data_IF_862300904084
#
_entry.id   IF_862300904084
#
_cell.length_a   1.000
_cell.length_b   1.000
_cell.length_c   1.000
_cell.angle_alpha   90.00
_cell.angle_beta   90.00
_cell.angle_gamma   90.00
#
_symmetry.space_group_name_H-M   'P 1'
#
loop_
_entity.id
_entity.type
_entity.pdbx_description
1 polymer ?
#
# COMPACT_ATOMS: atom_id res chain seq x y z
N UNK A 1 22.54 6.23 -104.31
CA UNK A 1 22.50 6.29 -103.29
C UNK A 1 21.76 5.18 -102.44
N UNK A 2 22.83 4.61 -101.81
CA UNK A 2 22.90 3.18 -101.20
C UNK A 2 22.15 3.53 -99.49
N UNK A 3 21.17 3.08 -99.03
CA UNK A 3 20.79 3.05 -97.72
C UNK A 3 21.79 2.47 -96.83
N UNK A 4 22.96 3.71 -95.62
CA UNK A 4 23.26 2.85 -94.20
C UNK A 4 22.25 3.53 -93.48
N UNK A 5 21.94 2.53 -92.85
CA UNK A 5 20.76 2.36 -91.14
C UNK A 5 21.78 1.10 -90.66
N UNK A 6 23.02 1.46 -89.40
CA UNK A 6 24.21 0.84 -88.77
C UNK A 6 22.53 0.54 -87.94
N UNK A 7 23.29 -0.60 -86.93
CA UNK A 7 22.18 -1.84 -85.93
C UNK A 7 22.36 -0.44 -85.00
N UNK A 8 21.37 -0.91 -84.24
CA UNK A 8 21.18 -0.85 -82.52
C UNK A 8 19.65 -1.59 -82.07
N UNK A 9 20.47 -2.35 -82.65
CA UNK A 9 19.55 -3.67 -81.47
C UNK A 9 20.49 -4.64 -80.54
N UNK A 10 20.77 -4.75 -79.11
CA UNK A 10 20.33 -5.59 -78.06
C UNK A 10 21.05 -5.86 -76.68
N UNK A 11 20.71 -4.17 -76.13
CA UNK A 11 20.80 -4.00 -74.35
C UNK A 11 19.37 -3.59 -74.18
N UNK A 12 18.30 -3.28 -74.68
CA UNK A 12 16.83 -3.25 -74.60
C UNK A 12 15.93 -3.89 -73.73
N UNK A 13 16.23 -5.42 -74.15
CA UNK A 13 15.53 -6.59 -73.91
C UNK A 13 16.32 -7.38 -72.76
N UNK A 14 17.22 -6.77 -72.08
CA UNK A 14 18.12 -7.37 -70.96
C UNK A 14 18.01 -6.66 -69.52
N UNK A 15 17.93 -5.15 -70.07
CA UNK A 15 16.69 -4.16 -68.98
C UNK A 15 15.97 -4.50 -68.71
N UNK A 16 14.73 -5.02 -69.52
CA UNK A 16 13.44 -5.57 -69.04
C UNK A 16 13.31 -6.48 -67.91
N UNK A 17 14.15 -7.10 -68.57
CA UNK A 17 14.20 -8.70 -67.46
C UNK A 17 14.83 -8.09 -66.22
N UNK A 18 15.63 -7.32 -65.99
CA UNK A 18 16.51 -6.91 -64.86
C UNK A 18 15.51 -5.95 -63.98
N UNK A 19 14.71 -5.45 -64.81
CA UNK A 19 13.36 -4.15 -64.26
C UNK A 19 12.99 -5.33 -63.81
N UNK A 20 12.10 -5.67 -64.32
CA UNK A 20 11.31 -6.79 -63.90
C UNK A 20 11.67 -7.63 -62.56
N UNK A 21 12.75 -8.22 -62.55
CA UNK A 21 13.67 -8.98 -61.42
C UNK A 21 13.22 -7.86 -59.69
N UNK A 22 14.07 -7.13 -60.06
CA UNK A 22 14.11 -5.93 -59.56
C UNK A 22 12.98 -5.05 -58.68
N UNK A 23 11.96 -5.22 -60.08
CA UNK A 23 10.50 -4.60 -59.42
C UNK A 23 9.71 -5.82 -58.55
N UNK A 24 9.69 -6.95 -58.72
CA UNK A 24 9.21 -8.20 -58.00
C UNK A 24 10.10 -7.70 -56.76
N UNK A 25 11.44 -8.41 -56.62
CA UNK A 25 12.35 -8.10 -55.22
C UNK A 25 12.34 -6.93 -54.41
N UNK A 26 11.17 -5.53 -54.70
CA UNK A 26 11.13 -4.55 -54.20
C UNK A 26 9.35 -4.48 -53.69
N UNK A 27 9.26 -5.07 -54.25
CA UNK A 27 7.48 -5.41 -54.59
C UNK A 27 7.21 -6.63 -52.84
N UNK A 28 8.26 -7.63 -52.53
CA UNK A 28 8.69 -8.52 -51.41
C UNK A 28 9.15 -7.87 -50.32
N UNK A 29 10.53 -6.97 -50.61
CA UNK A 29 10.57 -6.48 -49.48
C UNK A 29 9.62 -5.30 -48.55
N UNK A 30 8.68 -4.74 -49.91
CA UNK A 30 7.58 -3.71 -49.16
C UNK A 30 6.13 -4.89 -48.47
N UNK A 31 5.99 -6.00 -49.28
CA UNK A 31 5.48 -6.86 -48.15
C UNK A 31 5.98 -7.38 -47.17
N UNK A 32 7.23 -7.89 -46.63
CA UNK A 32 7.73 -8.04 -45.56
C UNK A 32 7.65 -6.88 -44.62
N UNK A 33 7.98 -5.74 -44.71
CA UNK A 33 7.71 -4.82 -43.91
C UNK A 33 6.26 -4.57 -43.77
N UNK A 34 5.34 -4.47 -44.54
CA UNK A 34 4.25 -4.43 -44.22
C UNK A 34 3.98 -5.36 -42.99
N UNK A 35 4.32 -6.48 -42.94
CA UNK A 35 3.90 -7.83 -42.08
C UNK A 35 4.78 -7.82 -40.90
N UNK A 36 5.78 -7.46 -40.89
CA UNK A 36 6.35 -6.97 -39.68
C UNK A 36 5.88 -5.85 -39.13
N UNK A 37 5.55 -4.71 -40.00
CA UNK A 37 4.66 -3.31 -39.07
C UNK A 37 3.50 -3.64 -38.45
N UNK A 38 2.66 -5.20 -39.45
CA UNK A 38 1.56 -5.62 -38.31
C UNK A 38 1.93 -6.24 -37.03
N UNK A 39 3.00 -7.22 -37.12
CA UNK A 39 3.25 -7.94 -35.89
C UNK A 39 4.02 -7.01 -34.50
N UNK A 40 4.58 -6.01 -35.65
CA UNK A 40 5.08 -4.98 -34.24
C UNK A 40 4.11 -4.23 -33.95
N UNK A 41 2.99 -3.95 -34.52
CA UNK A 41 1.89 -3.47 -33.93
C UNK A 41 1.06 -4.30 -33.05
N UNK A 42 0.48 -5.16 -33.44
CA UNK A 42 -0.31 -6.27 -32.70
C UNK A 42 0.77 -6.99 -31.26
N UNK A 43 1.93 -6.70 -31.51
CA UNK A 43 2.78 -6.48 -30.18
C UNK A 43 2.69 -5.82 -29.54
N UNK A 44 2.82 -4.77 -29.67
CA UNK A 44 2.79 -3.39 -28.87
C UNK A 44 1.35 -2.79 -28.26
N UNK A 45 0.38 -3.32 -29.03
CA UNK A 45 -1.28 -3.41 -28.17
C UNK A 45 -1.18 -4.17 -27.02
N UNK A 46 -1.04 -5.82 -27.69
CA UNK A 46 -0.42 -6.56 -26.23
C UNK A 46 -0.38 -6.27 -25.58
N UNK A 47 0.83 -5.82 -25.49
CA UNK A 47 1.59 -5.47 -24.07
C UNK A 47 1.28 -3.87 -23.59
N UNK A 48 0.78 -3.10 -24.32
CA UNK A 48 -0.18 -1.80 -23.84
C UNK A 48 -1.21 -2.44 -22.65
N UNK A 49 -2.20 -3.34 -23.38
CA UNK A 49 -3.38 -4.31 -22.87
C UNK A 49 -2.88 -5.08 -21.29
N UNK A 50 -1.86 -5.82 -21.63
CA UNK A 50 -1.29 -6.67 -20.82
C UNK A 50 -0.96 -5.61 -19.13
N UNK A 51 0.19 -4.47 -19.55
CA UNK A 51 0.79 -3.77 -18.48
C UNK A 51 -0.75 -3.10 -18.03
N UNK A 52 -1.65 -2.47 -18.60
CA UNK A 52 -2.95 -1.88 -18.07
C UNK A 52 -3.50 -3.15 -17.26
N UNK A 53 -3.92 -4.00 -17.69
CA UNK A 53 -4.53 -5.64 -17.19
C UNK A 53 -3.89 -5.73 -15.66
N UNK A 54 -2.48 -5.44 -15.63
CA UNK A 54 -1.07 -5.70 -14.84
C UNK A 54 -1.91 -5.23 -13.62
N UNK A 55 -1.74 -3.46 -13.84
CA UNK A 55 -1.63 -2.44 -13.32
C UNK A 55 -3.29 -2.44 -12.14
N UNK A 56 -4.03 -3.05 -13.24
CA UNK A 56 -5.42 -2.87 -12.96
C UNK A 56 -5.56 -4.06 -11.48
N UNK A 57 -5.19 -5.07 -11.51
CA UNK A 57 -5.07 -6.19 -10.97
C UNK A 57 -4.39 -6.14 -9.45
N UNK A 58 -3.11 -5.11 -9.36
CA UNK A 58 -2.42 -4.73 -8.51
C UNK A 58 -2.72 -3.51 -7.92
N UNK A 59 -3.83 -2.78 -8.16
CA UNK A 59 -4.50 -1.93 -7.75
C UNK A 59 -5.81 -2.24 -7.24
N UNK A 60 -6.35 -3.78 -7.48
CA UNK A 60 -7.53 -4.30 -6.58
C UNK A 60 -7.02 -5.33 -5.61
N UNK A 61 -5.78 -6.17 -5.48
CA UNK A 61 -4.80 -6.55 -4.67
C UNK A 61 -4.20 -5.50 -3.71
N UNK A 62 -3.90 -4.43 -4.18
CA UNK A 62 -3.69 -3.58 -3.03
C UNK A 62 -4.79 -2.74 -2.04
N UNK A 63 -6.26 -2.69 -3.12
CA UNK A 63 -7.46 -2.84 -2.32
C UNK A 63 -8.09 -3.65 -0.98
N UNK A 64 -6.90 -4.53 -0.89
CA UNK A 64 -7.53 -5.98 -0.08
C UNK A 64 -8.61 -6.57 -0.66
N UNK A 65 -8.66 -6.73 -1.78
CA UNK A 65 -9.25 -7.52 -2.75
C UNK A 65 -8.57 -9.00 -2.93
N UNK A 66 -9.72 -9.99 -3.21
CA UNK A 66 -9.00 -11.39 -3.22
C UNK A 66 -8.64 -11.53 -4.76
N UNK A 67 -7.67 -12.35 -4.51
CA UNK A 67 -6.98 -12.82 -6.09
C UNK A 67 -7.86 -13.39 -6.95
N UNK A 68 -8.84 -13.55 -6.76
CA UNK A 68 -10.08 -13.92 -7.81
C UNK A 68 -10.81 -12.22 -8.22
N UNK A 69 -10.64 -11.37 -7.11
CA UNK A 69 -11.12 -10.36 -7.87
C UNK A 69 -10.37 -9.31 -8.35
N UNK A 70 -8.70 -9.74 -8.10
CA UNK A 70 -7.91 -8.74 -8.92
C UNK A 70 -7.63 -9.35 -10.33
N UNK A 71 -7.57 -11.03 -10.55
CA UNK A 71 -7.53 -11.47 -11.54
C UNK A 71 -9.00 -11.15 -12.29
N UNK A 72 -10.07 -10.56 -11.65
CA UNK A 72 -11.52 -10.47 -12.65
C UNK A 72 -11.39 -8.73 -13.34
N UNK A 73 -10.82 -7.97 -12.41
CA UNK A 73 -10.36 -6.79 -12.53
C UNK A 73 -9.37 -6.41 -13.63
N UNK A 74 -7.85 -7.35 -13.62
CA UNK A 74 -7.17 -7.58 -14.61
C UNK A 74 -7.76 -8.05 -16.28
N UNK A 75 -8.57 -9.00 -16.32
CA UNK A 75 -9.41 -9.13 -16.89
C UNK A 75 -10.23 -8.46 -18.30
N UNK A 76 -10.83 -7.87 -17.07
CA UNK A 76 -11.84 -7.05 -17.03
C UNK A 76 -10.90 -5.37 -18.18
N UNK A 77 -9.75 -4.64 -17.31
CA UNK A 77 -9.09 -3.43 -17.90
C UNK A 77 -8.56 -4.12 -19.34
N UNK A 78 -8.00 -5.91 -19.45
CA UNK A 78 -7.70 -6.10 -20.41
C UNK A 78 -8.57 -5.92 -22.15
N UNK A 79 -9.96 -6.39 -21.26
CA UNK A 79 -10.78 -6.09 -22.56
C UNK A 79 -11.55 -5.07 -22.83
N UNK A 80 -11.71 -3.75 -21.83
CA UNK A 80 -11.72 -2.12 -22.32
C UNK A 80 -10.66 -2.08 -23.59
N UNK A 81 -9.27 -2.47 -23.06
CA UNK A 81 -7.80 -2.42 -24.11
C UNK A 81 -8.46 -3.30 -25.46
N UNK A 82 -9.58 -3.60 -25.72
CA UNK A 82 -9.68 -4.54 -27.04
C UNK A 82 -9.54 -6.30 -26.73
N UNK A 83 -8.82 -6.55 -25.89
CA UNK A 83 -8.99 -8.15 -25.63
C UNK A 83 -9.98 -8.84 -24.30
N UNK A 84 -11.51 -8.75 -24.74
CA UNK A 84 -12.15 -9.17 -24.10
C UNK A 84 -12.55 -10.58 -24.57
N UNK A 85 -13.43 -11.11 -24.20
CA UNK A 85 -14.50 -12.41 -24.11
C UNK A 85 -15.33 -11.86 -25.77
N UNK A 86 -15.55 -11.01 -26.18
CA UNK A 86 -16.16 -10.58 -27.18
C UNK A 86 -16.29 -9.91 -28.51
N UNK A 87 -15.07 -9.63 -28.38
CA UNK A 87 -13.63 -9.09 -29.61
C UNK A 87 -13.56 -10.58 -30.09
N UNK A 88 -14.29 -10.93 -31.12
CA UNK A 88 -14.00 -12.13 -32.37
C UNK A 88 -12.03 -11.65 -32.94
N UNK A 89 -11.44 -11.81 -32.36
CA UNK A 89 -10.20 -12.79 -32.88
C UNK A 89 -10.57 -14.03 -32.34
N UNK A 90 -10.48 -15.08 -33.85
CA UNK A 90 -11.08 -16.68 -32.97
C UNK A 90 -9.65 -16.76 -33.12
N UNK A 91 -9.41 -17.24 -31.65
CA UNK A 91 -7.58 -17.52 -30.84
C UNK A 91 -7.02 -16.96 -30.07
N UNK A 92 -7.57 -15.51 -29.69
CA UNK A 92 -7.07 -14.37 -28.59
C UNK A 92 -7.33 -15.03 -27.52
N UNK A 93 -5.88 -15.74 -26.56
CA UNK A 93 -6.16 -15.85 -25.29
C UNK A 93 -5.78 -15.31 -24.38
N UNK A 94 -5.99 -14.00 -23.10
CA UNK A 94 -6.29 -13.56 -21.86
C UNK A 94 -6.33 -14.55 -20.70
N UNK A 95 -4.87 -14.71 -19.98
CA UNK A 95 -5.08 -15.21 -18.76
C UNK A 95 -4.62 -13.93 -17.73
N UNK A 96 -5.23 -14.23 -16.61
CA UNK A 96 -4.92 -13.28 -15.49
C UNK A 96 -4.36 -14.36 -14.31
N UNK A 97 -3.58 -14.39 -13.61
CA UNK A 97 -3.18 -15.50 -12.42
C UNK A 97 -2.15 -15.42 -11.79
N UNK A 98 -2.08 -15.74 -10.30
CA UNK A 98 -0.62 -15.14 -9.21
C UNK A 98 0.59 -15.94 -10.86
N UNK A 99 1.61 -15.06 -10.57
CA UNK A 99 2.53 -15.60 -11.62
C UNK A 99 3.52 -16.78 -11.09
N UNK A 100 3.49 -17.38 -12.07
CA UNK A 100 4.06 -18.84 -12.41
C UNK A 100 5.54 -19.22 -12.07
N UNK A 101 6.17 -17.95 -12.55
CA UNK A 101 7.57 -18.16 -12.89
C UNK A 101 8.49 -16.30 -12.87
N UNK A 102 9.00 -16.44 -12.81
CA UNK A 102 10.17 -15.52 -12.94
C UNK A 102 10.39 -14.99 -11.05
N UNK A 103 11.04 -13.68 -11.09
CA UNK A 103 11.47 -13.06 -9.63
C UNK A 103 10.07 -13.35 -9.07
N UNK A 104 9.02 -13.03 -9.36
CA UNK A 104 7.84 -12.98 -8.35
C UNK A 104 6.71 -14.15 -8.35
N UNK A 105 7.49 -15.28 -8.68
CA UNK A 105 6.78 -16.43 -8.74
C UNK A 105 6.18 -17.06 -7.43
N UNK A 106 4.91 -17.27 -7.39
CA UNK A 106 3.71 -17.62 -6.47
C UNK A 106 3.56 -16.34 -5.21
N UNK A 107 4.09 -15.13 -5.74
CA UNK A 107 3.88 -13.99 -4.82
C UNK A 107 2.29 -13.36 -5.11
N UNK A 108 1.42 -13.64 -4.09
CA UNK A 108 0.29 -13.58 -3.71
C UNK A 108 -0.21 -11.92 -4.19
N UNK A 109 0.58 -11.37 -3.91
CA UNK A 109 0.44 -9.65 -3.90
C UNK A 109 0.90 -9.21 -5.03
N UNK A 110 1.11 -10.39 -6.16
CA UNK A 110 1.28 -9.77 -7.49
C UNK A 110 0.15 -10.80 -8.57
N UNK A 111 0.13 -9.84 -9.44
CA UNK A 111 -0.89 -10.47 -10.84
C UNK A 111 -0.30 -10.51 -11.96
N UNK A 112 -0.13 -11.79 -12.77
CA UNK A 112 0.44 -11.63 -14.69
C UNK A 112 -0.37 -11.74 -15.04
N UNK A 113 -0.43 -10.72 -16.02
CA UNK A 113 -1.01 -10.92 -17.51
C UNK A 113 -0.95 -10.89 -18.71
N UNK A 114 -1.08 -12.28 -19.48
CA UNK A 114 -0.41 -12.80 -20.37
C UNK A 114 -1.63 -13.05 -21.54
N UNK A 115 -1.24 -12.04 -22.75
CA UNK A 115 -2.16 -12.21 -24.08
C UNK A 115 -1.59 -12.67 -25.16
N UNK A 116 -2.30 -13.44 -25.49
CA UNK A 116 -1.67 -14.04 -27.09
C UNK A 116 -2.68 -13.86 -28.00
N UNK A 117 -2.27 -13.36 -29.08
CA UNK A 117 -3.50 -12.68 -30.15
C UNK A 117 -2.55 -13.29 -31.82
N UNK A 118 -3.71 -13.51 -32.54
CA UNK A 118 -3.25 -14.03 -33.98
C UNK A 118 -3.24 -12.40 -34.53
N UNK A 119 -2.08 -12.34 -35.58
CA UNK A 119 -1.79 -11.84 -36.17
C UNK A 119 -2.27 -11.57 -37.86
N UNK A 120 -2.55 -11.19 -38.80
CA UNK A 120 -2.68 -11.78 -40.16
C UNK A 120 -1.34 -11.36 -40.92
N UNK A 121 -0.67 -12.39 -40.90
CA UNK A 121 0.37 -11.80 -42.37
C UNK A 121 0.38 -12.39 -43.55
N UNK A 122 0.12 -11.75 -44.70
CA UNK A 122 0.02 -11.68 -45.93
C UNK A 122 0.99 -12.48 -46.86
N UNK A 123 1.88 -11.85 -46.70
CA UNK A 123 3.41 -12.45 -47.12
C UNK A 123 4.47 -13.45 -46.71
N UNK A 124 4.48 -14.10 -45.53
CA UNK A 124 4.97 -15.02 -44.96
C UNK A 124 4.63 -16.31 -45.05
N UNK A 125 5.47 -17.27 -46.22
CA UNK A 125 5.28 -18.36 -46.19
C UNK A 125 5.04 -19.30 -44.85
N UNK A 126 3.73 -19.06 -43.79
CA UNK A 126 3.34 -20.45 -43.20
C UNK A 126 2.43 -20.94 -43.53
N UNK A 127 1.98 -22.20 -43.17
CA UNK A 127 0.69 -22.89 -43.53
C UNK A 127 -0.56 -22.57 -42.88
N UNK A 128 -0.51 -21.09 -42.16
CA UNK A 128 -1.93 -20.72 -41.44
C UNK A 128 -1.78 -19.40 -41.04
N UNK A 129 -2.73 -18.86 -42.63
CA UNK A 129 -2.77 -17.23 -42.25
C UNK A 129 -2.34 -15.95 -41.41
N UNK A 130 -1.69 -16.54 -40.02
CA UNK A 130 -1.74 -15.86 -38.63
C UNK A 130 -0.68 -16.76 -38.17
N UNK A 131 0.31 -15.54 -37.71
CA UNK A 131 1.49 -15.14 -36.77
C UNK A 131 1.28 -14.64 -35.77
N UNK A 132 1.30 -15.86 -34.18
CA UNK A 132 0.88 -15.62 -32.97
C UNK A 132 2.05 -14.37 -32.17
N UNK A 133 1.34 -13.60 -31.99
CA UNK A 133 2.44 -12.75 -31.13
C UNK A 133 1.78 -12.95 -29.47
N UNK A 134 2.79 -12.85 -28.34
CA UNK A 134 1.99 -12.68 -26.90
C UNK A 134 3.19 -11.77 -26.19
N UNK A 135 2.21 -11.04 -25.30
CA UNK A 135 2.65 -9.99 -24.24
C UNK A 135 2.30 -10.73 -23.11
N UNK A 136 3.25 -10.13 -22.03
CA UNK A 136 2.92 -10.24 -20.73
C UNK A 136 3.47 -9.26 -19.76
N UNK A 137 2.61 -8.70 -18.46
CA UNK A 137 2.85 -8.25 -17.77
C UNK A 137 2.76 -8.58 -16.36
N UNK A 138 3.80 -8.04 -14.95
CA UNK A 138 3.03 -8.59 -13.79
C UNK A 138 2.82 -7.02 -13.49
N UNK A 139 1.81 -7.03 -12.20
CA UNK A 139 1.45 -6.08 -11.47
C UNK A 139 1.53 -6.55 -9.65
N UNK A 140 2.23 -6.42 -9.43
CA UNK A 140 2.08 -6.16 -8.22
C UNK A 140 2.69 -5.16 -7.04
N UNK A 141 1.69 -5.26 -5.89
CA UNK A 141 1.89 -4.74 -4.75
C UNK A 141 2.40 -4.52 -3.70
N UNK A 142 3.49 -3.37 -3.90
CA UNK A 142 5.34 -3.58 -3.25
C UNK A 142 4.73 -2.43 -1.83
N UNK A 143 5.46 -2.71 -0.70
CA UNK A 143 5.80 -2.01 0.11
C UNK A 143 6.58 -0.48 -0.58
N UNK A 144 5.93 0.38 -0.34
CA UNK A 144 6.67 1.92 -0.69
C UNK A 144 6.46 3.17 0.57
N UNK A 145 7.21 3.60 1.10
CA UNK A 145 6.98 5.05 2.13
C UNK A 145 5.98 5.90 1.03
N UNK A 146 4.94 6.22 1.90
CA UNK A 146 3.88 7.02 1.61
C UNK A 146 4.46 8.56 1.37
N UNK A 147 5.53 8.84 1.83
CA UNK A 147 6.12 9.73 1.99
C UNK A 147 5.77 10.60 2.96
N UNK A 148 4.35 10.53 3.65
CA UNK A 148 3.48 10.55 4.56
C UNK A 148 3.86 10.35 6.13
N UNK A 149 4.14 11.21 7.15
CA UNK A 149 4.29 10.65 8.68
C UNK A 149 2.81 11.00 9.66
N UNK A 150 1.85 11.32 8.95
CA UNK A 150 0.74 11.38 9.43
C UNK A 150 -0.38 11.21 8.31
N UNK A 151 -1.58 10.62 8.43
CA UNK A 151 -2.52 10.16 7.39
C UNK A 151 -3.97 10.15 8.37
N UNK A 152 -4.80 11.08 8.12
CA UNK A 152 -6.09 11.44 8.87
C UNK A 152 -6.65 10.91 7.13
N UNK A 153 -7.40 9.71 7.80
CA UNK A 153 -8.04 9.13 6.41
C UNK A 153 -9.46 9.07 6.26
N UNK A 154 -10.51 9.86 7.72
CA UNK A 154 -11.42 10.22 7.17
C UNK A 154 -12.03 10.75 5.74
N UNK A 155 -12.93 10.04 4.74
CA UNK A 155 -13.47 11.05 3.82
C UNK A 155 -15.05 11.40 3.49
N UNK A 156 -15.24 11.01 5.16
CA UNK A 156 -16.90 11.34 4.86
C UNK A 156 -17.12 12.71 5.04
N UNK A 157 -16.03 13.36 5.04
CA UNK A 157 -16.21 15.17 4.73
C UNK A 157 -16.39 15.86 6.02
N UNK A 158 -16.09 15.54 7.63
CA UNK A 158 -16.31 16.09 9.00
C UNK A 158 -15.65 16.75 8.93
N UNK A 159 -15.45 17.98 9.72
CA UNK A 159 -14.57 18.86 10.65
C UNK A 159 -13.07 18.28 11.07
N UNK A 160 -12.12 18.36 11.57
CA UNK A 160 -11.77 18.03 12.34
C UNK A 160 -10.50 16.79 12.53
N UNK A 161 -10.91 15.92 11.38
CA UNK A 161 -10.22 14.82 10.90
C UNK A 161 -8.46 15.02 11.50
N UNK A 162 -8.10 16.10 11.28
CA UNK A 162 -6.93 16.43 12.22
C UNK A 162 -7.06 17.92 13.02
N UNK A 163 -7.32 17.27 14.08
CA UNK A 163 -7.50 18.91 15.33
C UNK A 163 -6.36 18.51 16.29
N UNK A 164 -6.19 19.75 16.78
CA UNK A 164 -4.96 20.33 17.55
C UNK A 164 -5.85 21.44 18.48
N UNK A 165 -5.69 21.10 19.91
CA UNK A 165 -6.20 21.82 20.87
C UNK A 165 -5.10 23.13 21.27
N UNK A 166 -5.45 24.16 22.16
CA UNK A 166 -4.63 25.55 22.40
C UNK A 166 -3.35 24.81 22.96
N UNK A 167 -3.02 23.76 23.87
CA UNK A 167 -2.27 24.02 24.37
C UNK A 167 -1.49 22.13 23.50
N UNK A 168 -1.89 21.82 22.41
CA UNK A 168 -1.66 21.01 21.74
C UNK A 168 -0.48 20.90 20.73
N UNK A 169 0.65 20.21 20.44
CA UNK A 169 2.08 20.19 19.53
C UNK A 169 2.12 18.80 18.05
N UNK A 170 2.25 18.88 17.04
CA UNK A 170 2.58 18.69 16.51
C UNK A 170 4.15 18.27 15.82
N UNK A 171 4.99 17.95 15.93
CA UNK A 171 5.95 17.88 15.58
C UNK A 171 6.44 16.94 14.42
N UNK A 172 6.52 17.04 13.19
CA UNK A 172 6.79 16.23 12.11
C UNK A 172 8.21 16.20 12.04
N UNK A 173 8.79 14.92 11.94
CA UNK A 173 10.10 14.93 10.93
C UNK A 173 10.17 13.65 10.03
N UNK A 174 10.67 14.25 9.00
CA UNK A 174 10.66 12.73 8.00
C UNK A 174 9.50 12.40 7.32
N UNK A 175 8.25 13.18 7.41
CA UNK A 175 7.30 13.08 6.40
C UNK A 175 6.09 13.61 5.98
N UNK A 176 5.56 13.85 5.31
CA UNK A 176 4.54 15.51 5.33
C UNK A 176 2.95 14.74 5.97
N UNK A 177 1.50 15.57 6.30
CA UNK A 177 1.25 15.50 6.84
C UNK A 177 0.02 15.55 5.70
N UNK A 178 -0.93 14.33 5.82
CA UNK A 178 -2.16 14.37 4.93
C UNK A 178 -3.30 14.03 5.50
N UNK A 179 -4.19 15.07 5.56
CA UNK A 179 -6.07 15.24 5.84
C UNK A 179 -6.77 14.55 4.61
N UNK A 180 -7.78 13.87 4.60
CA UNK A 180 -8.57 12.93 3.77
C UNK A 180 -9.40 13.84 3.40
N UNK A 181 -10.13 14.37 4.54
CA UNK A 181 -11.43 15.15 4.58
C UNK A 181 -11.69 16.16 3.89
N UNK A 182 -12.63 16.17 2.72
CA UNK A 182 -13.37 17.17 1.93
C UNK A 182 -13.72 18.45 2.91
N UNK A 183 -14.11 18.28 4.07
CA UNK A 183 -14.75 19.63 5.06
C UNK A 183 -14.17 21.14 4.60
N UNK A 184 -14.59 22.37 4.84
CA UNK A 184 -14.47 22.88 5.16
C UNK A 184 -13.28 23.88 5.82
N UNK A 185 -13.46 23.04 7.23
CA UNK A 185 -12.34 22.86 8.52
C UNK A 185 -11.45 21.33 8.31
N UNK A 186 -11.50 20.95 7.83
CA UNK A 186 -10.82 19.65 7.61
C UNK A 186 -9.89 19.12 8.47
N UNK A 187 -8.61 20.04 8.80
CA UNK A 187 -7.68 20.65 9.20
C UNK A 187 -8.14 21.86 10.59
N UNK A 188 -7.93 21.15 11.84
CA UNK A 188 -7.90 22.43 12.94
C UNK A 188 -6.89 23.05 13.70
N UNK A 189 -6.29 23.66 13.46
CA UNK A 189 -5.30 24.02 14.39
C UNK A 189 -5.63 25.20 15.57
N UNK A 190 -5.68 25.12 16.54
CA UNK A 190 -5.82 25.76 17.91
C UNK A 190 -4.54 25.90 18.54
N UNK A 191 -3.15 24.79 18.20
CA UNK A 191 -1.59 24.69 18.69
C UNK A 191 -0.98 24.69 18.16
N UNK A 192 0.11 24.44 17.98
CA UNK A 192 1.44 24.49 17.73
C UNK A 192 1.65 23.33 16.52
N UNK A 193 2.15 23.73 15.13
CA UNK A 193 2.23 22.29 14.24
C UNK A 193 4.16 23.06 13.73
N UNK A 194 4.82 22.13 13.51
CA UNK A 194 6.61 22.41 13.32
C UNK A 194 6.29 20.96 12.37
N UNK A 195 6.89 21.34 11.32
CA UNK A 195 7.19 20.50 9.92
C UNK A 195 8.48 20.88 9.44
N UNK A 196 9.29 19.58 9.31
CA UNK A 196 10.89 19.60 9.02
C UNK A 196 10.74 20.72 7.40
N UNK A 197 11.66 21.54 7.05
CA UNK A 197 11.29 21.55 5.73
C UNK A 197 11.61 20.83 4.45
N UNK A 198 11.51 20.97 3.89
CA UNK A 198 10.66 20.25 2.55
C UNK A 198 9.92 18.97 2.46
N UNK A 199 8.91 19.40 3.86
CA UNK A 199 7.69 18.25 3.76
C UNK A 199 6.92 19.02 3.68
N UNK A 200 5.25 18.91 3.12
CA UNK A 200 4.22 19.67 3.29
C UNK A 200 2.76 19.47 4.31
N UNK A 201 1.91 20.21 4.08
CA UNK A 201 0.69 20.01 5.33
C UNK A 201 -0.36 19.70 3.55
N UNK A 202 -0.78 18.48 3.36
CA UNK A 202 -1.76 18.69 2.14
C UNK A 202 -2.95 18.04 2.68
N UNK A 203 -3.96 18.94 2.65
CA UNK A 203 -5.29 18.53 2.92
C UNK A 203 -6.81 18.90 1.72
N UNK A 204 -7.55 17.93 1.37
CA UNK A 204 -8.39 17.87 0.66
C UNK A 204 -9.38 18.56 0.78
N UNK A 205 -9.72 19.15 1.76
CA UNK A 205 -11.16 20.36 2.51
C UNK A 205 -10.37 21.54 2.10
N UNK A 206 -10.65 22.59 3.85
CA UNK A 206 -9.96 23.14 3.69
C UNK A 206 -9.58 23.06 5.33
N UNK A 207 -9.05 24.30 6.01
CA UNK A 207 -7.93 24.36 7.03
C UNK A 207 -8.21 25.39 8.00
N UNK A 208 -8.85 25.41 9.30
CA UNK A 208 -8.78 26.39 10.61
C UNK A 208 -7.43 26.50 10.84
N UNK A 209 -6.73 27.65 11.37
CA UNK A 209 -5.23 27.81 11.95
C UNK A 209 -4.51 28.25 11.32
N UNK A 210 -3.66 28.34 12.13
CA UNK A 210 -1.93 28.58 10.98
C UNK A 210 -1.13 27.02 10.89
N UNK A 211 -1.05 26.68 9.47
CA UNK A 211 -0.13 25.43 9.20
C UNK A 211 1.23 26.01 8.04
N UNK A 212 1.58 24.78 8.69
CA UNK A 212 3.43 24.85 7.76
C UNK A 212 3.47 24.57 6.67
N UNK A 213 3.77 25.14 5.62
CA UNK A 213 3.53 24.45 3.91
C UNK A 213 2.36 23.83 3.42
N UNK A 214 1.44 24.82 3.36
CA UNK A 214 0.13 24.32 3.24
C UNK A 214 -0.72 23.94 2.24
N UNK A 215 -0.85 22.77 1.48
CA UNK A 215 -1.73 22.86 0.21
C UNK A 215 -3.15 22.52 0.38
N UNK A 216 -4.17 23.38 -0.03
CA UNK A 216 -5.78 22.79 -0.07
C UNK A 216 -6.18 21.98 -1.56
N UNK A 217 -7.15 21.40 -1.40
CA UNK A 217 -7.40 21.21 -2.49
C UNK A 217 -6.60 19.83 -3.48
N UNK A 218 -5.35 19.40 -2.61
CA UNK A 218 -5.11 18.03 -3.26
C UNK A 218 -6.50 16.90 -3.08
N UNK A 219 -5.57 15.44 -3.81
CA UNK A 219 -6.87 14.41 -3.79
C UNK A 219 -6.41 13.56 -2.58
N UNK A 220 -7.23 13.14 -2.27
CA UNK A 220 -7.84 11.84 -1.56
C UNK A 220 -6.57 10.78 -1.04
N UNK A 221 -5.74 10.62 -0.65
CA UNK A 221 -4.92 9.39 -0.36
C UNK A 221 -5.56 8.22 -0.19
N UNK A 222 -5.39 7.36 -0.69
CA UNK A 222 -5.58 5.91 -0.23
C UNK A 222 -5.14 5.64 0.99
N UNK A 223 -5.42 4.54 1.91
CA UNK A 223 -5.43 4.20 3.05
C UNK A 223 -4.04 3.33 2.53
N UNK A 224 -2.71 3.39 2.98
CA UNK A 224 -1.45 2.68 2.98
C UNK A 224 -1.49 1.49 3.19
N UNK A 225 -2.63 1.32 4.25
CA UNK A 225 -2.42 -0.03 5.03
C UNK A 225 -3.44 -1.11 4.63
N UNK A 226 -4.00 -0.98 4.22
CA UNK A 226 -5.62 -1.30 4.23
C UNK A 226 -5.32 -3.03 3.41
N UNK A 227 -4.33 -3.04 2.68
CA UNK A 227 -3.83 -4.53 2.10
C UNK A 227 -3.26 -5.61 3.04
N UNK A 228 -3.00 -5.26 4.18
CA UNK A 228 -2.09 -5.78 4.77
C UNK A 228 -3.06 -6.70 5.52
N UNK A 229 -2.87 -8.29 5.50
CA UNK A 229 -3.12 -9.62 6.25
C UNK A 229 -2.93 -9.41 7.78
N UNK A 230 -4.02 -9.39 8.32
CA UNK A 230 -4.49 -9.39 10.01
C UNK A 230 -3.73 -10.80 10.52
N UNK A 231 -3.24 -10.92 11.61
CA UNK A 231 -2.40 -11.55 12.41
C UNK A 231 -3.36 -12.82 12.76
N UNK A 232 -2.76 -14.13 11.94
CA UNK A 232 -3.16 -15.48 12.06
C UNK A 232 -3.62 -15.69 13.65
N UNK A 233 -4.04 -16.12 14.03
CA UNK A 233 -4.65 -17.04 15.47
C UNK A 233 -3.94 -18.81 15.82
N UNK A 234 -3.64 -19.20 14.52
CA UNK A 234 -3.53 -20.62 14.73
C UNK A 234 -2.09 -21.31 15.37
N UNK A 235 -1.14 -20.07 15.59
CA UNK A 235 0.13 -20.41 16.46
C UNK A 235 0.16 -19.78 17.37
N UNK A 236 -1.18 -19.23 17.60
CA UNK A 236 -1.00 -18.31 19.84
C UNK A 236 -1.91 -19.32 20.21
N UNK A 237 -1.29 -19.20 21.64
CA UNK A 237 -1.87 -19.70 23.14
C UNK A 237 -2.04 -18.16 23.08
N UNK A 238 -3.25 -18.71 24.13
CA UNK A 238 -4.41 -17.73 25.01
C UNK A 238 -3.56 -17.41 26.51
N UNK A 239 -3.54 -16.19 26.65
CA UNK A 239 -2.83 -15.75 28.13
C UNK A 239 -3.77 -14.88 28.75
N UNK A 240 -3.85 -14.47 30.18
CA UNK A 240 -4.36 -13.96 30.65
C UNK A 240 -3.48 -12.47 31.17
N UNK A 241 -3.70 -11.17 31.17
CA UNK A 241 -2.78 -10.41 32.11
C UNK A 241 -1.87 -10.50 32.85
N UNK A 242 -0.06 -10.28 33.35
CA UNK A 242 0.19 -10.82 34.53
C UNK A 242 0.67 -9.39 35.45
N UNK A 243 1.22 -8.80 36.07
CA UNK A 243 2.01 -7.87 36.63
C UNK A 243 3.37 -8.69 36.86
N UNK A 244 4.12 -7.79 37.22
CA UNK A 244 5.72 -8.04 37.36
C UNK A 244 6.15 -9.02 38.58
N UNK A 245 6.78 -9.60 39.12
CA UNK A 245 7.62 -10.22 37.82
C UNK A 245 7.37 -11.00 36.86
N UNK A 246 5.90 -11.51 36.57
CA UNK A 246 5.84 -11.93 35.13
C UNK A 246 6.06 -10.90 33.97
N UNK A 247 6.38 -11.61 32.89
CA UNK A 247 6.66 -11.44 31.53
C UNK A 247 5.75 -11.93 30.79
N UNK A 248 4.45 -11.21 30.03
CA UNK A 248 3.33 -10.79 29.18
C UNK A 248 4.21 -11.71 28.04
N UNK A 249 3.71 -12.89 27.90
CA UNK A 249 4.15 -13.13 26.51
C UNK A 249 3.44 -13.32 25.02
N UNK A 250 3.64 -13.02 23.99
CA UNK A 250 3.05 -12.94 23.00
C UNK A 250 1.87 -13.96 22.67
N UNK A 251 0.92 -13.76 22.34
CA UNK A 251 -0.45 -14.68 22.28
C UNK A 251 -1.75 -13.93 22.16
N UNK A 252 -2.91 -14.29 22.68
CA UNK A 252 -4.29 -14.02 22.55
C UNK A 252 -4.55 -13.87 23.60
N UNK A 253 -5.18 -12.47 24.12
CA UNK A 253 -5.53 -11.51 25.35
C UNK A 253 -7.23 -11.09 24.99
N UNK A 254 -7.49 -12.00 25.86
CA UNK A 254 -9.29 -11.77 25.82
C UNK A 254 -10.07 -10.97 26.89
N UNK A 255 -8.97 -11.13 28.15
CA UNK A 255 -9.13 -9.82 28.68
C UNK A 255 -8.15 -8.83 29.17
N UNK A 256 -8.75 -7.76 29.97
CA UNK A 256 -8.03 -6.55 30.10
C UNK A 256 -6.58 -5.76 31.07
N UNK A 257 -5.64 -5.67 30.56
CA UNK A 257 -4.92 -5.28 31.63
C UNK A 257 -5.06 -4.14 32.52
N UNK A 258 -4.98 -4.46 33.36
CA UNK A 258 -5.39 -3.51 34.25
C UNK A 258 -4.49 -2.07 34.65
N UNK A 259 -4.80 -0.93 35.31
CA UNK A 259 -4.29 0.66 35.61
C UNK A 259 -3.90 0.40 36.47
N UNK A 260 -2.80 -0.49 37.14
CA UNK A 260 -2.25 -0.79 38.76
C UNK A 260 -1.18 -1.29 38.67
N UNK A 261 -0.13 -1.36 37.50
CA UNK A 261 1.13 -1.99 37.53
C UNK A 261 2.14 -1.71 35.78
N UNK A 262 3.32 -2.10 36.05
CA UNK A 262 3.84 -1.49 35.22
C UNK A 262 4.48 -2.85 34.28
N UNK A 263 3.76 -3.09 32.79
CA UNK A 263 3.23 -4.29 32.53
C UNK A 263 4.74 -4.86 31.61
N UNK A 264 5.56 -5.85 31.75
CA UNK A 264 6.53 -6.07 30.73
C UNK A 264 6.12 -7.26 29.65
N UNK A 265 6.74 -7.04 28.63
CA UNK A 265 6.30 -7.88 27.30
C UNK A 265 7.91 -8.13 26.91
N UNK A 266 7.63 -10.06 26.49
CA UNK A 266 8.36 -10.51 25.85
C UNK A 266 8.10 -10.07 24.36
N UNK A 267 9.23 -10.12 23.42
CA UNK A 267 8.86 -9.83 21.95
C UNK A 267 8.16 -10.49 21.08
N UNK A 268 6.99 -10.16 20.27
CA UNK A 268 6.12 -10.75 19.33
C UNK A 268 4.71 -10.33 19.51
N UNK A 269 3.69 -10.85 18.93
CA UNK A 269 2.73 -10.23 18.03
C UNK A 269 1.59 -10.73 19.27
N UNK A 270 0.67 -9.86 19.74
CA UNK A 270 -0.09 -9.30 20.81
C UNK A 270 -1.39 -9.11 20.27
N UNK A 271 -2.24 -10.27 20.47
CA UNK A 271 -3.88 -9.85 19.57
C UNK A 271 -4.92 -9.53 21.11
N UNK A 272 -5.26 -8.44 20.96
CA UNK A 272 -6.09 -8.22 22.43
C UNK A 272 -7.70 -8.79 21.45
N UNK A 273 -8.03 -10.15 21.54
CA UNK A 273 -9.52 -9.90 21.29
C UNK A 273 -10.52 -9.34 22.20
N UNK A 274 -11.13 -8.38 21.90
CA UNK A 274 -12.14 -7.46 23.05
C UNK A 274 -11.95 -7.84 24.29
N UNK A 275 -10.42 -7.81 24.61
CA UNK A 275 -9.46 -6.95 25.52
C UNK A 275 -8.76 -5.54 25.18
N UNK A 276 -8.57 -5.21 26.24
CA UNK A 276 -7.72 -3.64 26.37
C UNK A 276 -6.39 -3.85 27.38
N UNK A 277 -6.14 -2.35 26.72
CA UNK A 277 -4.83 -2.13 27.10
C UNK A 277 -4.74 -0.86 28.25
N UNK A 278 -5.32 -0.76 29.41
CA UNK A 278 -5.63 0.51 30.37
C UNK A 278 -4.44 0.85 31.11
N UNK A 279 -3.46 1.89 30.67
CA UNK A 279 -2.45 2.43 31.24
C UNK A 279 -2.74 3.73 31.89
N UNK A 280 -3.92 4.06 32.45
CA UNK A 280 -4.35 5.28 32.56
C UNK A 280 -3.95 5.51 33.79
N UNK A 281 -3.70 4.71 34.61
CA UNK A 281 -3.54 5.12 36.29
C UNK A 281 -1.94 5.52 36.83
N UNK A 282 -1.82 6.12 37.49
CA UNK A 282 -0.80 6.83 37.67
C UNK A 282 0.40 6.13 37.99
N UNK A 283 0.38 4.57 38.07
CA UNK A 283 1.82 3.65 38.43
C UNK A 283 1.51 2.60 37.02
N UNK A 284 0.56 3.09 36.17
CA UNK A 284 0.42 1.96 34.74
C UNK A 284 1.13 2.64 33.96
N UNK A 285 2.12 1.82 33.08
CA UNK A 285 2.76 1.18 32.45
C UNK A 285 3.15 0.31 31.42
N UNK A 286 4.07 0.36 30.40
CA UNK A 286 4.73 -0.65 29.55
C UNK A 286 5.46 -0.41 29.01
N UNK A 287 6.40 -1.61 29.14
CA UNK A 287 7.84 -1.72 28.43
C UNK A 287 8.38 -2.70 27.71
N UNK A 288 9.04 -2.84 26.65
CA UNK A 288 9.84 -3.76 26.43
C UNK A 288 11.73 -3.55 25.96
N UNK A 289 11.76 -4.85 25.75
CA UNK A 289 13.33 -4.30 25.84
C UNK A 289 14.08 -4.66 26.90
N UNK A 290 15.42 -4.10 26.82
CA UNK A 290 16.52 -4.04 28.13
C UNK A 290 16.32 -2.81 28.98
N UNK A 291 15.58 -2.12 29.27
CA UNK A 291 14.77 -0.98 29.16
C UNK A 291 14.04 -1.21 30.32
N UNK A 292 13.18 -2.52 30.87
CA UNK A 292 12.49 -3.17 31.44
C UNK A 292 12.93 -3.74 32.48
N UNK A 293 12.22 -3.56 33.88
CA UNK A 293 12.84 -5.14 34.92
C UNK A 293 11.53 -6.05 35.32
N UNK A 294 11.61 -7.19 34.71
CA UNK A 294 13.00 -8.18 34.62
C UNK A 294 12.95 -7.57 32.72
N UNK A 295 14.64 -7.37 32.59
CA UNK A 295 14.51 -7.39 31.06
C UNK A 295 14.05 -8.15 29.86
N UNK A 296 13.75 -8.01 28.99
CA UNK A 296 13.54 -8.64 27.77
C UNK A 296 14.12 -8.76 26.72
N UNK A 297 14.00 -9.51 25.78
CA UNK A 297 15.01 -9.80 24.56
C UNK A 297 14.69 -8.75 23.72
N UNK A 298 15.35 -8.18 22.83
CA UNK A 298 15.22 -7.27 21.79
C UNK A 298 14.69 -7.98 21.00
N UNK A 299 13.51 -7.16 19.89
CA UNK A 299 12.55 -7.84 19.24
C UNK A 299 11.33 -7.12 19.14
N UNK A 300 10.68 -6.25 20.02
CA UNK A 300 9.71 -5.20 19.93
C UNK A 300 8.39 -6.13 19.95
N UNK A 301 7.38 -5.29 20.15
CA UNK A 301 5.92 -5.93 19.99
C UNK A 301 4.98 -5.48 18.94
N UNK A 302 4.11 -6.18 18.32
CA UNK A 302 3.38 -5.58 17.95
C UNK A 302 1.79 -5.84 18.11
N UNK A 303 1.02 -4.71 19.10
CA UNK A 303 -0.48 -5.06 19.27
C UNK A 303 -1.27 -4.59 18.72
N UNK A 304 -2.13 -6.19 18.24
CA UNK A 304 -3.38 -6.14 17.26
C UNK A 304 -4.66 -5.85 17.89
N UNK A 305 -5.18 -5.04 17.99
CA UNK A 305 -6.94 -4.60 18.97
C UNK A 305 -7.74 -5.05 18.05
N UNK A 306 -8.83 -6.14 18.11
CA UNK A 306 -9.53 -6.62 17.55
C UNK A 306 -11.12 -7.16 18.37
N UNK A 307 -12.17 -7.35 17.86
CA UNK A 307 -13.27 -8.05 18.32
C UNK A 307 -12.95 -9.45 18.85
N UNK A 308 -13.86 -9.57 20.13
CA UNK A 308 -13.88 -10.74 20.80
C UNK A 308 -14.15 -11.96 20.20
N UNK A 309 -14.37 -11.81 18.89
CA UNK A 309 -15.07 -13.31 18.26
C UNK A 309 -13.39 -13.31 17.27
N UNK A 310 -12.77 -12.33 17.49
CA UNK A 310 -11.52 -12.68 16.25
C UNK A 310 -11.14 -14.39 16.37
N UNK A 311 -10.50 -14.88 14.67
CA UNK A 311 -10.81 -14.19 13.23
C UNK A 311 -12.73 -14.40 12.61
N UNK A 312 -13.37 -14.81 13.68
CA UNK A 312 -14.97 -14.75 12.90
C UNK A 312 -15.20 -13.40 13.06
N UNK A 313 -16.29 -13.59 12.33
CA UNK A 313 -16.76 -12.28 11.86
C UNK A 313 -18.07 -12.09 13.19
N UNK A 314 -18.20 -10.67 13.81
CA UNK A 314 -19.15 -10.33 15.28
C UNK A 314 -17.98 -9.94 15.86
N UNK A 315 -18.72 -10.24 17.07
CA UNK A 315 -18.17 -10.04 18.78
C UNK A 315 -18.56 -8.45 18.93
N UNK A 316 -18.21 -8.21 20.06
CA UNK A 316 -17.67 -6.68 20.60
C UNK A 316 -15.82 -6.16 20.64
N UNK A 317 -16.29 -5.11 20.35
CA UNK A 317 -14.47 -4.44 20.71
C UNK A 317 -14.39 -4.35 22.19
N UNK A 318 -13.20 -3.93 22.62
CA UNK A 318 -13.39 -3.07 23.72
C UNK A 318 -13.72 -1.59 23.83
N UNK A 319 -14.62 -1.25 24.60
CA UNK A 319 -14.42 0.28 24.74
C UNK A 319 -13.73 1.29 24.78
N UNK A 320 -12.86 0.93 25.33
CA UNK A 320 -11.67 1.33 24.95
C UNK A 320 -10.42 0.72 24.82
N UNK A 321 -9.78 0.66 23.34
CA UNK A 321 -9.31 -0.66 23.66
C UNK A 321 -7.39 -0.46 23.76
N UNK A 322 -6.85 0.49 23.69
CA UNK A 322 -5.62 1.00 23.92
C UNK A 322 -5.82 2.80 24.95
N UNK A 323 -5.62 2.66 26.03
CA UNK A 323 -5.58 3.76 26.97
C UNK A 323 -3.50 4.14 27.39
N UNK A 324 -3.28 5.20 27.18
CA UNK A 324 -2.27 5.50 27.88
C UNK A 324 -2.15 6.89 27.96
N UNK A 325 -2.24 7.28 29.37
CA UNK A 325 -2.45 8.27 30.30
C UNK A 325 -1.73 8.49 31.46
N UNK A 326 -1.52 7.22 31.96
CA UNK A 326 -0.48 7.32 33.29
C UNK A 326 0.26 8.19 33.38
N UNK A 327 0.47 8.26 34.72
CA UNK A 327 1.60 9.33 34.89
C UNK A 327 3.34 8.56 35.04
N UNK A 328 3.32 7.36 34.76
CA UNK A 328 4.60 6.53 34.68
C UNK A 328 5.22 6.26 33.05
N UNK A 329 6.50 6.22 32.97
CA UNK A 329 7.09 6.50 31.58
C UNK A 329 6.78 4.86 30.97
N UNK A 330 6.00 4.70 30.07
CA UNK A 330 5.76 3.83 28.91
C UNK A 330 6.97 3.87 27.72
N UNK A 331 7.77 2.61 27.45
CA UNK A 331 8.56 2.34 26.51
C UNK A 331 8.08 1.23 25.68
N UNK A 332 8.59 1.07 24.10
CA UNK A 332 7.58 0.35 23.52
C UNK A 332 7.95 0.66 22.24
N UNK A 333 8.79 -0.55 21.61
CA UNK A 333 9.24 -0.89 20.49
C UNK A 333 8.36 -1.86 19.45
N UNK A 334 8.24 -1.30 17.94
CA UNK A 334 7.96 -2.15 16.92
C UNK A 334 8.68 -3.32 16.73
N UNK A 335 8.25 -4.48 15.90
CA UNK A 335 9.01 -5.49 16.01
C UNK A 335 10.19 -4.91 14.45
N UNK A 336 10.98 -5.33 14.47
CA UNK A 336 12.62 -4.62 13.72
C UNK A 336 12.21 -6.31 12.25
N UNK A 337 11.74 -6.97 12.73
CA UNK A 337 12.13 -7.83 11.34
C UNK A 337 9.79 -8.96 11.29
N UNK A 338 10.09 -9.21 10.09
CA UNK A 338 8.69 -10.29 10.37
C UNK A 338 7.78 -9.30 9.21
N UNK A 339 6.54 -10.00 9.22
CA UNK A 339 4.75 -9.32 8.61
C UNK A 339 5.01 -8.58 8.98
N UNK A 340 4.95 -7.96 10.09
CA UNK A 340 4.73 -6.57 10.97
C UNK A 340 6.35 -5.72 11.22
N UNK A 341 6.68 -5.92 10.65
CA UNK A 341 8.06 -4.87 10.62
C UNK A 341 7.45 -3.47 10.89
N UNK A 342 7.82 -2.78 11.88
CA UNK A 342 7.81 -1.37 12.12
C UNK A 342 6.09 -0.96 12.37
N UNK A 343 5.57 -2.37 12.84
CA UNK A 343 4.24 -1.34 13.28
C UNK A 343 4.23 -2.18 14.44
N UNK A 344 3.60 -1.45 15.23
CA UNK A 344 3.75 -0.81 16.72
C UNK A 344 1.99 -1.38 17.27
N UNK A 345 0.59 -0.37 16.61
CA UNK A 345 -0.24 -0.84 17.23
C UNK A 345 -1.08 -0.87 15.69
N UNK A 346 -1.96 -1.60 16.08
CA UNK A 346 -2.99 -1.83 14.84
C UNK A 346 -4.36 -2.08 15.68
N UNK A 347 -5.52 -1.25 15.28
CA UNK A 347 -6.80 -1.26 15.11
C UNK A 347 -7.35 -2.39 14.96
N UNK A 348 -7.94 -2.87 14.29
CA UNK A 348 -8.84 -3.77 13.29
C UNK A 348 -9.75 -2.67 12.50
N UNK A 349 -9.73 -2.88 11.55
CA UNK A 349 -10.99 -1.59 10.72
C UNK A 349 -12.81 -1.80 11.65
N UNK A 350 -12.68 -3.04 12.14
CA UNK A 350 -14.13 -3.74 12.50
C UNK A 350 -14.48 -2.56 13.85
N UNK A 351 -13.71 -2.47 14.61
CA UNK A 351 -13.05 -1.40 15.85
C UNK A 351 -12.96 0.08 15.95
N UNK A 352 -13.96 0.30 15.96
CA UNK A 352 -14.26 2.24 15.70
C UNK A 352 -14.09 2.67 17.41
N UNK A 353 -13.69 2.28 18.34
CA UNK A 353 -13.52 2.83 19.91
C UNK A 353 -12.02 3.99 19.74
N UNK A 354 -11.96 5.10 20.29
CA UNK A 354 -11.16 5.69 20.67
C UNK A 354 -9.62 5.06 21.13
N UNK A 355 -8.76 5.41 20.48
CA UNK A 355 -7.32 5.18 21.38
C UNK A 355 -6.50 6.45 21.66
N UNK A 356 -6.38 6.31 23.28
CA UNK A 356 -6.07 7.17 23.97
C UNK A 356 -4.75 7.08 24.10
N UNK A 357 -3.35 8.32 23.48
CA UNK A 357 -1.93 7.94 24.05
C UNK A 357 -1.87 9.16 24.29
N UNK A 358 -1.39 9.43 25.72
CA UNK A 358 -0.52 10.97 26.41
C UNK A 358 -0.33 10.63 28.07
N UNK A 359 -1.09 11.27 28.66
CA UNK A 359 -0.74 12.01 29.75
C UNK A 359 0.55 12.39 30.43
N UNK A 360 0.76 11.99 31.56
CA UNK A 360 1.68 12.74 32.43
C UNK A 360 3.17 12.13 32.52
N UNK A 361 3.40 11.02 31.91
CA UNK A 361 4.79 10.43 31.96
C UNK A 361 5.52 10.57 30.50
N UNK A 362 6.59 10.07 30.04
CA UNK A 362 7.49 9.94 28.61
C UNK A 362 6.56 8.97 28.57
N UNK A 363 6.20 9.17 26.82
CA UNK A 363 5.61 7.80 25.80
C UNK A 363 6.97 8.17 25.11
N UNK A 364 7.75 7.06 25.20
CA UNK A 364 8.85 6.55 24.00
C UNK A 364 8.03 5.86 23.20
N UNK A 365 7.43 5.68 22.08
CA UNK A 365 7.04 4.59 20.94
C UNK A 365 8.50 4.88 19.79
N UNK A 366 8.51 3.29 19.66
CA UNK A 366 9.16 3.40 18.02
C UNK A 366 8.37 2.71 17.17
N UNK A 367 7.85 2.97 15.86
CA UNK A 367 7.05 2.16 15.01
C UNK A 367 5.82 2.95 14.69
N UNK A 368 4.79 2.72 13.68
CA UNK A 368 3.86 2.77 12.66
C UNK A 368 2.45 3.02 14.09
N UNK A 369 1.55 3.33 14.09
CA UNK A 369 0.43 2.99 14.91
C UNK A 369 -1.02 2.97 13.32
N UNK A 370 -1.87 2.61 13.25
CA UNK A 370 -2.78 2.05 12.56
C UNK A 370 -4.02 1.94 13.20
N UNK A 371 -5.01 2.74 13.02
CA UNK A 371 -6.52 2.49 13.49
C UNK A 371 -7.61 3.34 12.32
N UNK A 372 -7.37 2.27 10.98
CA UNK A 372 -8.12 2.74 9.92
C UNK A 372 -9.50 3.26 10.44
N UNK A 373 -10.52 3.53 11.74
CA UNK A 373 -11.38 3.74 11.78
C UNK A 373 -12.16 3.91 12.96
N UNK A 374 -11.02 4.73 14.00
CA UNK A 374 -11.02 4.92 14.60
C UNK A 374 -10.02 6.40 14.91
N UNK A 375 -11.02 6.77 16.11
CA UNK A 375 -9.80 8.65 16.37
C UNK A 375 -8.65 8.03 17.29
N UNK A 376 -7.68 8.25 16.63
CA UNK A 376 -6.24 8.55 17.77
C UNK A 376 -6.52 10.25 18.53
N UNK A 377 -6.09 9.96 19.90
CA UNK A 377 -6.47 11.07 20.57
C UNK A 377 -5.87 11.08 21.49
N UNK A 378 -5.09 12.79 22.02
CA UNK A 378 -3.69 13.13 22.38
C UNK A 378 -4.43 13.21 23.77
N UNK A 379 -4.35 12.99 25.06
CA UNK A 379 -4.85 13.47 26.54
C UNK A 379 -3.53 13.94 26.97
N UNK A 380 -4.01 14.73 27.92
CA UNK A 380 -2.39 15.36 28.93
C UNK A 380 -1.15 15.98 28.62
N UNK A 381 -0.83 16.36 29.73
CA UNK A 381 0.45 17.40 29.46
C UNK A 381 1.34 16.96 29.51
N UNK A 382 2.37 17.86 28.91
CA UNK A 382 3.89 17.07 28.44
C UNK A 382 3.82 15.85 28.53
N UNK A 383 3.58 15.01 28.05
CA UNK A 383 3.27 14.11 26.69
C UNK A 383 4.05 14.38 25.64
N UNK A 384 5.66 13.65 25.64
CA UNK A 384 6.59 13.12 24.32
C UNK A 384 5.99 12.16 23.69
N UNK A 385 5.24 11.90 23.10
CA UNK A 385 5.13 11.15 22.21
C UNK A 385 6.03 10.37 20.82
N UNK A 386 6.72 10.03 21.01
CA UNK A 386 7.99 9.63 19.75
C UNK A 386 7.17 8.44 19.17
N UNK A 387 6.41 8.80 17.76
CA UNK A 387 6.03 7.78 16.92
C UNK A 387 7.02 7.83 15.25
N UNK A 388 6.79 6.85 15.02
CA UNK A 388 7.50 6.87 13.41
C UNK A 388 6.31 7.02 12.46
N UNK A 389 5.68 6.67 12.35
CA UNK A 389 3.78 7.69 11.49
C UNK A 389 2.61 7.29 12.52
N UNK A 390 1.98 7.87 11.84
CA UNK A 390 0.18 7.72 12.41
C UNK A 390 -0.40 7.57 10.79
N UNK A 391 -1.08 6.77 11.03
CA UNK A 391 -2.54 6.35 10.36
C UNK A 391 -3.66 6.03 10.80
N UNK A 392 -4.94 6.87 11.05
CA UNK A 392 -5.92 6.68 11.80
C UNK A 392 -6.83 7.56 11.01
N UNK A 393 -8.44 7.08 11.30
CA UNK A 393 -9.60 8.13 10.54
C UNK A 393 -9.45 9.43 10.94
N UNK A 394 -8.96 9.68 12.28
CA UNK A 394 -8.70 10.91 12.60
C UNK A 394 -7.75 11.32 13.98
N UNK A 395 -6.76 11.79 13.89
CA UNK A 395 -6.26 12.50 14.65
C UNK A 395 -6.09 13.82 15.43
N UNK A 396 -6.34 13.18 16.77
CA UNK A 396 -6.80 14.69 17.93
C UNK A 396 -5.83 14.69 19.13
N UNK A 397 -5.18 15.57 18.55
CA UNK A 397 -3.87 15.76 19.75
C UNK A 397 -4.41 16.44 21.02
N UNK A 398 -5.37 17.02 20.83
CA UNK A 398 -5.84 17.69 22.27
C UNK A 398 -5.05 18.48 22.70
N UNK A 399 -4.56 18.11 24.14
CA UNK A 399 -3.81 18.97 24.92
C UNK A 399 -2.07 18.37 24.53
N UNK A 400 -1.75 17.20 23.99
CA UNK A 400 -0.57 16.28 24.29
C UNK A 400 0.74 16.51 23.18
N UNK A 401 1.47 16.50 23.44
CA UNK A 401 3.07 17.13 22.22
C UNK A 401 3.38 15.83 21.24
N UNK A 402 2.81 15.62 20.43
CA UNK A 402 3.17 14.32 19.87
C UNK A 402 4.47 14.83 18.36
N UNK A 403 5.46 14.36 19.16
CA UNK A 403 6.74 14.15 18.21
C UNK A 403 6.81 13.09 17.21
N UNK A 404 6.94 13.70 15.97
CA UNK A 404 6.56 11.78 15.02
C UNK A 404 7.81 12.39 13.65
N UNK A 405 8.94 10.93 13.78
CA UNK A 405 9.88 11.38 13.34
C UNK A 405 9.47 9.55 12.05
N UNK A 406 9.27 10.39 10.87
CA UNK A 406 9.12 8.96 10.16
C UNK A 406 10.72 8.66 10.10
N UNK A 407 11.16 7.98 10.13
CA UNK A 407 12.28 6.78 9.82
C UNK A 407 11.82 5.79 8.77
N UNK A 408 12.05 5.98 7.33
CA UNK A 408 12.15 4.74 6.68
C UNK A 408 12.37 3.55 7.00
N UNK A 409 13.47 3.22 7.69
CA UNK A 409 13.87 1.90 8.08
C UNK A 409 12.78 1.11 9.56
N UNK A 410 12.29 1.91 10.13
CA UNK A 410 11.72 1.95 11.61
C UNK A 410 10.06 2.05 11.28
N UNK A 411 9.68 2.63 10.02
CA UNK A 411 7.98 2.60 9.61
C UNK A 411 7.61 1.41 8.88
N UNK A 412 6.39 0.88 9.42
CA UNK A 412 5.88 0.43 8.78
C UNK A 412 5.65 0.71 7.08
N UNK A 413 5.20 -0.23 6.11
CA UNK A 413 5.41 -0.13 4.77
C UNK A 413 4.19 -0.22 4.08
N UNK A 414 3.30 0.51 3.66
CA UNK A 414 2.09 0.56 2.73
C UNK A 414 2.60 -0.14 1.43
N UNK A 415 1.40 -0.75 0.39
CA UNK A 415 1.76 -1.42 -0.79
C UNK A 415 1.43 -0.41 -1.20
N UNK A 416 1.99 -0.37 -2.75
CA UNK A 416 1.42 0.71 -3.77
C UNK A 416 1.42 -0.38 -4.86
N UNK A 417 0.38 -0.25 -6.13
CA UNK A 417 0.50 -0.68 -7.14
C UNK A 417 1.44 -0.75 -7.95
N UNK A 418 2.64 -1.16 -8.42
CA UNK A 418 4.01 -1.03 -8.95
C UNK A 418 3.39 -2.14 -10.53
N UNK A 419 4.13 -1.84 -11.50
CA UNK A 419 4.45 -2.53 -12.57
C UNK A 419 5.46 -2.85 -12.51
N UNK A 420 5.84 -4.27 -12.66
CA UNK A 420 7.25 -5.12 -12.47
C UNK A 420 7.78 -5.26 -13.85
N UNK A 421 8.80 -4.91 -14.19
CA UNK A 421 9.73 -4.96 -15.63
C UNK A 421 10.51 -5.69 -15.68
#
# INVERSE_FOLDING_TARGET
MMHLRRAAQDEGGQAIVLIGIVLMALLFAVGLAIDTGQLYNGRRTAQEAADAGAFAGAVVLYQSGSSAQAQAAARADAALNGYGTNTPSAGTTVSAQVPKSGEFADDVTCVEVTISTPVLTTLVPQAESFTRVAASAVGCSKPSNSGYAVIALNQACDTGATELSSNGSLDVHGGSIQVNSCAAQAAQNGGIVKLEPGYETDVVGGVQGSWPALNTGKPVIRDPFAGISKPLINELLPYSPACPPSINQPGIYTTSFSNNCTYVFAPGTYIFAGGSLDLGGSRAAACTGSTCNPPTADGGVFFFFTSSSYPATGGTCASQPLKIEGGSDTTLSAPTSGDYQGMLIWQDSVCTQEIDIGGGGSITTTGSIYAPNATLSGNGTRSSVNLSQIVAKEVNTQNANFTIRDDPGLTFHGFIPALMQ
#
